data_IF_938822865404
#
_entry.id   IF_938822865404
#
_cell.length_a   1.000
_cell.length_b   1.000
_cell.length_c   1.000
_cell.angle_alpha   90.00
_cell.angle_beta   90.00
_cell.angle_gamma   90.00
#
_symmetry.space_group_name_H-M   'P 1'
#
loop_
_entity.id
_entity.type
_entity.pdbx_description
1 polymer ?
#
# COMPACT_ATOMS: atom_id res chain seq x y z
N UNK A 1 -0.51 10.72 -7.44
CA UNK A 1 0.39 10.71 -6.88
C UNK A 1 1.59 9.14 -7.02
N UNK A 2 1.41 8.52 -6.19
CA UNK A 2 1.97 7.19 -5.81
C UNK A 2 2.08 6.52 -7.16
N UNK A 3 0.43 5.71 -6.96
CA UNK A 3 0.49 4.64 -8.08
C UNK A 3 0.89 5.48 -9.67
N UNK A 4 0.63 6.65 -9.95
CA UNK A 4 0.81 7.37 -11.03
C UNK A 4 2.98 7.12 -11.62
N UNK A 5 3.74 7.70 -10.09
CA UNK A 5 4.89 7.11 -10.19
C UNK A 5 5.46 5.72 -10.45
N UNK A 6 4.26 4.64 -10.29
CA UNK A 6 4.86 3.76 -9.90
C UNK A 6 4.60 2.67 -11.56
N UNK A 7 4.24 3.46 -12.26
CA UNK A 7 3.16 3.30 -13.46
C UNK A 7 4.46 3.76 -14.61
N UNK A 8 4.93 5.10 -14.23
CA UNK A 8 5.75 5.90 -15.15
C UNK A 8 7.30 5.39 -14.82
N UNK A 9 7.85 5.03 -13.37
CA UNK A 9 9.19 4.46 -13.22
C UNK A 9 9.29 3.47 -12.53
N UNK A 10 8.40 2.18 -12.67
CA UNK A 10 8.20 1.22 -12.23
C UNK A 10 8.42 1.08 -10.88
N UNK A 11 8.80 -0.55 -10.40
CA UNK A 11 8.69 -0.80 -9.02
C UNK A 11 10.40 -1.20 -8.72
N UNK A 12 10.76 -0.74 -7.75
CA UNK A 12 12.30 -0.04 -7.00
C UNK A 12 12.79 1.15 -7.65
N UNK A 13 12.06 2.04 -8.66
CA UNK A 13 12.76 3.25 -8.78
C UNK A 13 12.22 4.56 -7.55
N UNK A 14 12.23 4.01 -6.80
CA UNK A 14 11.51 5.57 -4.99
C UNK A 14 12.52 6.33 -4.93
N UNK A 15 13.57 6.43 -6.01
CA UNK A 15 13.97 8.26 -5.99
C UNK A 15 13.42 8.95 -7.18
N UNK A 16 12.80 8.40 -8.11
CA UNK A 16 12.56 8.86 -8.71
C UNK A 16 11.40 8.98 -8.68
N UNK A 17 10.27 8.20 -7.92
CA UNK A 17 8.99 8.20 -7.67
C UNK A 17 8.47 9.38 -6.51
N UNK A 18 9.59 10.09 -5.53
CA UNK A 18 9.66 10.74 -4.58
C UNK A 18 10.10 12.16 -5.27
N UNK A 19 11.06 11.86 -6.21
CA UNK A 19 11.14 13.33 -6.95
C UNK A 19 10.63 13.86 -7.72
N UNK A 20 9.52 13.42 -8.60
CA UNK A 20 8.28 13.87 -9.66
C UNK A 20 7.17 13.16 -9.02
N UNK A 21 7.00 12.22 -8.54
CA UNK A 21 5.26 11.59 -8.42
C UNK A 21 4.92 12.04 -6.99
N UNK A 22 6.26 11.86 -5.95
CA UNK A 22 5.19 11.97 -4.33
C UNK A 22 7.06 13.40 -3.43
N UNK A 23 6.55 14.50 -4.26
CA UNK A 23 7.52 15.34 -4.07
C UNK A 23 7.18 15.72 -2.67
N UNK A 24 6.76 15.53 -1.38
CA UNK A 24 6.52 15.77 0.11
C UNK A 24 7.20 14.59 0.92
N UNK A 25 7.50 13.18 0.03
CA UNK A 25 8.05 11.93 0.73
C UNK A 25 9.40 11.78 0.11
N UNK A 26 10.24 11.28 1.14
CA UNK A 26 11.73 10.90 1.02
C UNK A 26 12.00 9.25 0.30
N UNK A 27 12.59 9.18 -0.62
CA UNK A 27 12.70 7.91 -0.80
C UNK A 27 12.41 6.87 -0.13
N UNK A 28 12.88 6.80 1.38
CA UNK A 28 12.66 5.80 1.50
C UNK A 28 11.02 5.65 2.48
N UNK A 29 10.48 6.52 2.45
CA UNK A 29 9.13 6.70 2.97
C UNK A 29 8.37 6.30 1.52
N UNK A 30 8.59 6.39 0.44
CA UNK A 30 7.99 5.47 -0.96
C UNK A 30 8.38 4.46 -0.61
N UNK A 31 9.58 3.59 -0.66
CA UNK A 31 9.72 2.47 0.04
C UNK A 31 8.76 1.81 0.79
N UNK A 32 8.94 2.27 1.81
CA UNK A 32 8.09 1.97 2.72
C UNK A 32 6.01 1.89 2.69
N UNK A 33 6.00 2.62 2.17
CA UNK A 33 4.92 2.51 1.34
C UNK A 33 4.56 1.66 0.73
N UNK A 34 5.20 1.76 -0.74
CA UNK A 34 5.24 0.30 -1.08
C UNK A 34 4.98 -1.10 -0.67
N UNK A 35 5.94 -1.13 -0.09
CA UNK A 35 6.12 -2.31 0.76
C UNK A 35 4.57 -3.14 1.39
N UNK A 36 3.93 -1.74 2.03
CA UNK A 36 2.25 -2.16 2.61
C UNK A 36 1.52 -1.66 1.73
N UNK A 37 1.66 -1.42 0.70
CA UNK A 37 1.14 -1.21 -0.78
C UNK A 37 0.84 -2.44 -0.72
N UNK A 38 1.69 -3.43 -1.60
CA UNK A 38 2.07 -4.66 -2.29
C UNK A 38 1.51 -5.62 -1.18
N UNK A 39 1.68 -5.65 0.19
CA UNK A 39 1.00 -6.59 1.40
C UNK A 39 -0.39 -6.31 1.54
N UNK A 40 -1.00 -4.89 1.18
CA UNK A 40 -2.40 -5.15 1.29
C UNK A 40 -2.62 -5.21 0.27
N UNK A 41 -2.32 -5.16 -1.34
CA UNK A 41 -2.67 -5.35 -2.57
C UNK A 41 -2.98 -6.83 -2.24
N UNK A 42 -2.11 -7.81 -1.80
CA UNK A 42 -1.87 -9.11 -2.19
C UNK A 42 -2.75 -9.86 -1.19
N UNK A 43 -2.64 -9.10 0.38
CA UNK A 43 -4.07 -9.49 0.92
C UNK A 43 -5.42 -9.12 0.59
N UNK A 44 -5.63 -8.21 -0.18
CA UNK A 44 -7.23 -7.98 -0.92
C UNK A 44 -7.26 -9.32 -2.02
N UNK A 45 -6.38 -9.25 -2.27
CA UNK A 45 -6.84 -10.02 -3.67
C UNK A 45 -7.24 -11.83 -2.78
N UNK A 46 -6.33 -12.18 -1.46
CA UNK A 46 -6.74 -13.35 -1.17
C UNK A 46 -7.97 -13.27 0.15
N UNK A 47 -8.61 -12.21 0.33
CA UNK A 47 -9.97 -11.55 1.00
C UNK A 47 -10.96 -11.38 0.51
N UNK A 48 -11.36 -11.73 -0.36
CA UNK A 48 -12.54 -11.80 -1.01
C UNK A 48 -14.05 -12.09 0.07
N UNK A 49 -13.30 -12.93 1.42
CA UNK A 49 -14.71 -12.69 2.03
C UNK A 49 -14.37 -12.53 3.43
N UNK A 50 -13.38 -11.75 3.85
CA UNK A 50 -12.93 -12.03 5.18
C UNK A 50 -12.32 -10.29 5.41
N UNK A 51 -13.75 -9.66 5.67
CA UNK A 51 -13.26 -8.30 6.74
C UNK A 51 -12.96 -9.22 8.04
N UNK A 52 -11.83 -8.64 9.20
CA UNK A 52 -12.02 -9.51 10.64
C UNK A 52 -13.15 -9.07 11.24
N UNK A 53 -13.74 -9.70 11.55
CA UNK A 53 -14.95 -9.54 12.31
C UNK A 53 -14.43 -9.24 13.58
N UNK A 54 -15.08 -7.97 14.16
CA UNK A 54 -14.85 -7.22 15.20
C UNK A 54 -14.83 -8.11 16.28
N UNK A 55 -14.38 -7.93 17.42
CA UNK A 55 -14.34 -8.35 18.70
C UNK A 55 -15.78 -8.20 19.34
N UNK A 56 -16.01 -7.21 19.38
CA UNK A 56 -17.59 -6.85 19.38
C UNK A 56 -18.64 -7.88 18.80
N UNK A 57 -18.59 -8.58 18.14
CA UNK A 57 -19.41 -8.93 16.92
C UNK A 57 -19.39 -10.65 17.72
N UNK A 58 -18.72 -11.17 18.57
CA UNK A 58 -18.56 -12.34 18.93
C UNK A 58 -19.67 -12.72 20.20
N UNK A 59 -20.54 -11.81 20.95
CA UNK A 59 -20.92 -12.02 21.96
C UNK A 59 -22.57 -11.81 22.11
N UNK A 60 -23.51 -13.06 21.85
CA UNK A 60 -24.48 -13.61 21.97
C UNK A 60 -24.62 -14.71 22.05
N UNK A 61 -25.21 -16.32 22.88
CA UNK A 61 -26.05 -15.50 23.90
C UNK A 61 -25.35 -15.56 25.52
#
# INVERSE_FOLDING_TARGET
MFLEGLEKYGRGDWRNISRWSVKTRTPTQVASHAQKYFIRQANAATRGDSKRKSIHDITNP
#
